data_IF_408697145862
#
_entry.id   IF_408697145862
#
_cell.length_a   1.000
_cell.length_b   1.000
_cell.length_c   1.000
_cell.angle_alpha   90.00
_cell.angle_beta   90.00
_cell.angle_gamma   90.00
#
_symmetry.space_group_name_H-M   'P 1'
#
loop_
_entity.id
_entity.type
_entity.pdbx_description
1 polymer ?
#
# COMPACT_ATOMS: atom_id res chain seq x y z
N UNK A 1 14.33 -5.78 -8.81
CA UNK A 1 14.52 -4.45 -8.37
C UNK A 1 12.86 -4.49 -7.16
N UNK A 2 13.67 -4.04 -5.65
CA UNK A 2 12.28 -3.68 -4.87
C UNK A 2 11.39 -2.52 -5.11
N UNK A 3 10.55 -2.82 -5.81
CA UNK A 3 9.72 -1.63 -6.14
C UNK A 3 9.85 -0.75 -5.21
N UNK A 4 10.41 0.23 -4.27
CA UNK A 4 10.20 1.04 -3.34
C UNK A 4 9.08 2.01 -3.50
N UNK A 5 8.40 2.25 -2.56
CA UNK A 5 7.41 2.95 -2.53
C UNK A 5 7.56 4.27 -3.22
N UNK A 6 6.91 4.75 -3.82
CA UNK A 6 7.38 6.18 -4.65
C UNK A 6 7.61 7.48 -3.23
N UNK A 7 6.88 7.49 -2.34
CA UNK A 7 6.44 8.46 -1.23
C UNK A 7 7.99 8.11 -0.54
N UNK A 8 8.53 7.01 -0.49
CA UNK A 8 9.76 6.55 0.29
C UNK A 8 10.81 7.16 -0.40
N UNK A 9 10.82 6.59 -2.10
CA UNK A 9 11.45 7.02 -2.64
C UNK A 9 11.73 8.26 -2.70
N UNK A 10 10.69 9.04 -2.61
CA UNK A 10 11.13 11.40 -2.87
C UNK A 10 11.24 11.18 -1.55
N UNK A 11 11.22 10.99 0.05
CA UNK A 11 11.71 11.22 0.94
C UNK A 11 12.78 10.63 1.31
N UNK A 12 13.32 9.58 0.80
CA UNK A 12 14.53 8.84 1.47
C UNK A 12 16.24 9.96 0.83
N UNK A 13 16.03 10.54 -0.02
CA UNK A 13 17.18 11.33 -0.27
C UNK A 13 16.51 13.23 -0.32
N UNK A 14 16.73 13.55 1.06
CA UNK A 14 16.50 15.04 1.59
C UNK A 14 16.66 15.88 0.45
N UNK A 15 16.22 16.85 -0.17
CA UNK A 15 16.32 18.05 -1.27
C UNK A 15 17.27 18.45 -0.61
N UNK A 16 17.42 19.25 0.58
CA UNK A 16 18.28 19.76 1.76
C UNK A 16 19.68 18.88 1.46
N UNK A 17 19.95 17.97 1.28
CA UNK A 17 21.42 17.63 1.09
C UNK A 17 21.90 17.74 0.12
N UNK A 18 21.31 18.08 -1.11
CA UNK A 18 21.66 18.64 -2.01
C UNK A 18 21.78 19.98 -2.54
N UNK A 19 23.09 20.37 -2.83
CA UNK A 19 23.40 22.16 -3.41
C UNK A 19 22.24 22.43 -3.80
N UNK A 20 22.00 24.13 -3.94
CA UNK A 20 20.74 24.72 -4.84
C UNK A 20 21.63 24.64 -5.98
N UNK A 21 23.16 24.54 -6.17
CA UNK A 21 23.55 24.49 -7.75
C UNK A 21 22.76 22.76 -8.39
N UNK A 22 23.45 21.66 -7.75
CA UNK A 22 23.34 20.53 -7.99
C UNK A 22 21.75 20.20 -8.28
N UNK A 23 20.51 21.32 -7.48
CA UNK A 23 19.25 21.02 -7.57
C UNK A 23 18.49 21.60 -9.13
N UNK A 24 19.55 22.67 -9.38
CA UNK A 24 19.51 23.65 -10.61
C UNK A 24 20.15 23.24 -11.82
N UNK A 25 20.89 21.79 -11.86
CA UNK A 25 21.47 21.35 -12.72
C UNK A 25 20.80 19.95 -13.34
N UNK A 26 20.30 19.53 -12.08
CA UNK A 26 19.20 17.99 -12.13
C UNK A 26 17.96 19.12 -12.98
N UNK A 27 17.21 20.32 -12.67
CA UNK A 27 16.09 20.32 -13.19
C UNK A 27 16.50 20.72 -14.75
N UNK A 28 17.71 21.09 -14.86
CA UNK A 28 18.04 21.54 -16.49
C UNK A 28 18.03 20.29 -17.27
N UNK A 29 18.81 19.32 -16.72
CA UNK A 29 19.31 18.24 -17.22
C UNK A 29 17.35 17.41 -17.51
N UNK A 30 16.68 17.69 -16.64
CA UNK A 30 15.09 17.30 -16.81
C UNK A 30 14.45 18.04 -17.64
N UNK A 31 14.62 19.04 -17.98
CA UNK A 31 13.97 20.11 -18.90
C UNK A 31 14.31 20.06 -20.55
N UNK A 32 16.07 19.61 -20.59
CA UNK A 32 16.15 19.45 -21.81
C UNK A 32 16.00 17.75 -22.29
N UNK A 33 15.58 17.19 -20.91
CA UNK A 33 15.23 15.75 -21.38
C UNK A 33 13.55 15.50 -21.94
N UNK A 34 12.82 16.24 -20.99
CA UNK A 34 11.32 16.98 -21.65
C UNK A 34 11.33 17.56 -23.14
N UNK A 35 12.39 18.29 -23.23
CA UNK A 35 12.09 19.05 -24.82
C UNK A 35 12.51 17.70 -25.46
N UNK A 36 13.71 16.63 -25.57
CA UNK A 36 13.61 15.80 -26.72
C UNK A 36 12.70 14.71 -26.56
N UNK A 37 11.72 14.77 -25.55
CA UNK A 37 10.77 13.85 -25.22
C UNK A 37 9.56 14.71 -26.44
N UNK A 38 9.33 15.64 -25.80
CA UNK A 38 7.73 16.16 -26.64
C UNK A 38 8.37 16.41 -28.23
N UNK A 39 9.71 17.00 -28.57
CA UNK A 39 10.09 16.73 -30.07
C UNK A 39 10.16 15.63 -30.19
N UNK A 40 10.27 14.37 -30.01
CA UNK A 40 10.07 12.95 -30.60
C UNK A 40 8.75 12.63 -30.48
N UNK A 41 7.68 13.58 -29.63
CA UNK A 41 6.35 12.82 -29.83
C UNK A 41 5.61 13.72 -30.92
N UNK A 42 6.39 14.89 -31.53
CA UNK A 42 5.87 15.96 -32.41
C UNK A 42 6.58 15.41 -33.72
N UNK A 43 7.09 14.65 -34.06
CA UNK A 43 8.12 13.61 -35.23
C UNK A 43 8.31 12.16 -34.62
N UNK A 44 7.62 11.24 -34.58
CA UNK A 44 7.65 9.88 -34.36
C UNK A 44 8.20 9.22 -35.28
N UNK A 45 9.22 8.53 -35.03
CA UNK A 45 9.28 7.49 -36.37
C UNK A 45 8.22 6.58 -36.86
N UNK A 46 8.29 5.91 -38.30
CA UNK A 46 7.21 5.07 -38.71
C UNK A 46 7.26 3.77 -37.46
N UNK A 47 8.13 3.40 -36.60
CA UNK A 47 8.17 2.20 -35.54
C UNK A 47 8.14 2.99 -34.16
N UNK A 48 6.99 3.92 -33.84
CA UNK A 48 7.95 4.54 -32.09
C UNK A 48 8.12 3.36 -31.27
N UNK A 49 9.26 3.35 -30.60
CA UNK A 49 9.66 2.89 -29.07
C UNK A 49 9.47 4.69 -28.36
N UNK A 50 9.01 4.81 -26.92
CA UNK A 50 9.26 6.31 -25.98
C UNK A 50 10.30 6.39 -25.66
N UNK A 51 11.35 5.00 -25.61
CA UNK A 51 12.15 4.74 -24.87
C UNK A 51 13.25 5.14 -25.81
N UNK A 52 13.27 5.96 -27.02
CA UNK A 52 14.59 6.58 -27.55
C UNK A 52 14.27 8.07 -27.62
N UNK A 53 12.78 8.54 -27.02
CA UNK A 53 12.53 9.91 -27.11
C UNK A 53 13.09 10.34 -25.18
N UNK A 54 12.41 9.60 -24.32
CA UNK A 54 12.59 9.71 -23.02
C UNK A 54 14.19 9.35 -22.33
N UNK A 55 15.42 9.09 -22.93
CA UNK A 55 16.97 8.81 -22.83
C UNK A 55 17.25 9.75 -21.54
N UNK A 56 17.04 10.97 -21.95
CA UNK A 56 17.38 12.24 -21.02
C UNK A 56 16.83 12.10 -19.74
N UNK A 57 15.32 11.34 -19.94
CA UNK A 57 14.46 11.20 -18.32
C UNK A 57 14.81 9.93 -17.82
N UNK A 58 15.63 9.07 -18.25
CA UNK A 58 15.54 7.03 -17.96
C UNK A 58 15.91 7.80 -16.65
N UNK A 59 17.43 8.11 -16.23
CA UNK A 59 18.13 7.82 -15.43
C UNK A 59 17.54 9.05 -14.08
N UNK A 60 16.89 10.04 -14.77
CA UNK A 60 16.27 10.89 -13.92
C UNK A 60 15.26 10.90 -13.00
N UNK A 61 14.04 10.10 -13.55
CA UNK A 61 13.60 9.67 -12.62
C UNK A 61 13.75 9.40 -11.47
N UNK A 62 14.92 9.07 -10.35
CA UNK A 62 15.56 8.89 -9.51
C UNK A 62 16.31 9.79 -8.89
N UNK A 63 15.94 10.87 -9.44
CA UNK A 63 16.16 12.73 -8.97
C UNK A 63 15.19 12.86 -7.63
N UNK A 64 15.88 13.53 -6.80
CA UNK A 64 14.35 13.94 -5.64
C UNK A 64 14.02 15.46 -5.75
N UNK A 65 14.83 15.69 -6.65
CA UNK A 65 14.41 17.02 -7.52
C UNK A 65 13.59 17.74 -8.17
N UNK A 66 13.11 16.58 -9.03
CA UNK A 66 11.88 16.19 -10.02
C UNK A 66 11.94 17.85 -11.02
N UNK A 67 10.65 18.37 -12.12
CA UNK A 67 10.52 18.96 -12.99
C UNK A 67 10.87 20.38 -12.29
N UNK A 68 11.45 21.68 -12.38
CA UNK A 68 11.45 22.74 -12.23
C UNK A 68 9.97 23.37 -12.31
N UNK A 69 9.75 24.14 -11.40
CA UNK A 69 8.00 25.11 -11.64
C UNK A 69 7.29 25.61 -12.61
N UNK A 70 8.85 26.08 -13.24
CA UNK A 70 8.55 26.81 -14.89
C UNK A 70 8.19 25.51 -15.93
N UNK A 71 8.14 24.07 -15.85
CA UNK A 71 8.28 22.82 -16.49
C UNK A 71 6.85 22.24 -16.44
N UNK A 72 6.56 22.61 -14.92
CA UNK A 72 5.22 21.50 -14.37
C UNK A 72 4.21 21.54 -15.52
N UNK A 73 3.75 22.67 -16.48
CA UNK A 73 2.54 22.57 -17.37
C UNK A 73 3.02 22.12 -18.88
N UNK A 74 4.36 22.30 -19.14
CA UNK A 74 4.46 21.52 -20.12
C UNK A 74 4.52 19.92 -20.02
N UNK A 75 5.14 19.39 -18.83
CA UNK A 75 5.13 18.29 -18.00
C UNK A 75 4.10 17.52 -18.49
N UNK A 76 3.18 18.18 -17.99
CA UNK A 76 1.25 17.31 -18.10
C UNK A 76 0.82 17.48 -19.13
N UNK A 77 1.12 18.03 -20.02
CA UNK A 77 0.86 18.11 -21.53
C UNK A 77 1.75 17.29 -22.22
N UNK A 78 2.78 16.96 -21.98
CA UNK A 78 3.43 16.35 -22.50
C UNK A 78 3.38 14.80 -21.96
N UNK A 79 2.73 14.17 -20.81
CA UNK A 79 2.47 13.19 -20.36
C UNK A 79 0.97 12.57 -20.85
N UNK A 80 0.18 14.02 -21.12
CA UNK A 80 -1.24 13.36 -21.86
C UNK A 80 -1.32 13.04 -22.96
N UNK A 81 0.21 13.16 -24.43
CA UNK A 81 0.30 13.01 -25.45
C UNK A 81 1.41 11.44 -25.32
N UNK A 82 1.85 11.23 -24.20
CA UNK A 82 2.23 9.86 -24.29
C UNK A 82 0.78 9.17 -23.91
N UNK A 83 0.27 9.33 -23.42
CA UNK A 83 -1.18 8.36 -22.96
C UNK A 83 -1.60 8.28 -23.85
N UNK A 84 -2.05 9.19 -25.04
CA UNK A 84 -2.58 8.99 -26.19
C UNK A 84 -1.82 7.89 -26.85
N UNK A 85 -0.49 8.10 -27.46
CA UNK A 85 -0.51 7.45 -28.40
C UNK A 85 0.24 6.78 -27.97
N UNK A 86 0.24 5.98 -26.43
CA UNK A 86 0.66 4.64 -25.88
C UNK A 86 1.78 3.66 -27.15
N UNK A 87 1.69 2.32 -27.29
CA UNK A 87 2.74 1.86 -28.16
C UNK A 87 3.78 1.14 -27.04
N UNK A 88 4.95 0.63 -27.62
CA UNK A 88 6.38 0.38 -27.23
C UNK A 88 7.52 1.34 -26.38
N UNK A 89 7.78 1.60 -25.38
CA UNK A 89 8.14 2.46 -24.27
C UNK A 89 7.07 3.08 -23.82
N UNK A 90 6.16 3.25 -23.77
CA UNK A 90 4.76 4.14 -23.16
C UNK A 90 4.76 4.33 -21.64
N UNK A 91 4.76 2.69 -21.09
CA UNK A 91 5.02 2.71 -19.61
C UNK A 91 6.15 3.40 -19.03
N UNK A 92 7.58 2.80 -19.78
CA UNK A 92 8.35 3.63 -19.13
C UNK A 92 8.64 5.07 -19.23
N UNK A 93 8.11 5.84 -20.30
CA UNK A 93 7.97 7.46 -20.23
C UNK A 93 6.80 8.31 -19.32
N UNK A 94 5.78 7.34 -19.21
CA UNK A 94 4.61 7.06 -18.39
C UNK A 94 5.39 7.56 -16.90
N UNK A 95 6.26 6.55 -16.84
CA UNK A 95 6.90 6.03 -15.44
C UNK A 95 7.69 7.79 -15.12
N UNK A 96 8.59 7.87 -16.31
CA UNK A 96 9.74 9.01 -15.89
C UNK A 96 8.72 10.21 -15.65
N UNK A 97 7.93 10.57 -16.65
CA UNK A 97 6.88 11.83 -16.64
C UNK A 97 6.49 11.95 -15.10
N UNK A 98 5.69 11.08 -14.52
CA UNK A 98 4.95 11.10 -13.89
C UNK A 98 6.17 11.19 -12.57
N UNK A 99 7.26 10.19 -12.14
CA UNK A 99 8.07 10.61 -10.81
C UNK A 99 8.56 11.92 -11.20
N UNK A 100 8.87 12.40 -11.97
CA UNK A 100 9.63 13.78 -12.38
C UNK A 100 8.60 14.51 -11.88
N UNK A 101 7.06 14.47 -12.41
CA UNK A 101 6.07 15.52 -11.81
C UNK A 101 5.85 15.57 -10.29
N UNK A 102 6.04 14.33 -9.49
CA UNK A 102 6.00 13.64 -8.21
C UNK A 102 6.90 14.59 -7.69
N UNK A 103 7.77 14.42 -8.24
CA UNK A 103 9.30 15.07 -7.54
C UNK A 103 9.15 16.60 -6.98
N UNK A 104 8.74 17.14 -8.06
CA UNK A 104 8.65 18.38 -8.24
C UNK A 104 7.82 19.29 -6.74
N UNK A 105 6.96 18.22 -5.87
CA UNK A 105 6.30 18.76 -5.13
C UNK A 105 5.39 19.88 -5.48
N UNK A 106 4.84 20.61 -6.81
CA UNK A 106 4.07 21.56 -7.47
C UNK A 106 2.88 21.56 -7.02
N UNK A 107 2.41 22.13 -6.07
CA UNK A 107 0.99 22.34 -5.67
C UNK A 107 -0.13 22.62 -7.10
N UNK A 108 0.65 23.29 -7.74
CA UNK A 108 -0.46 23.59 -9.29
C UNK A 108 -0.76 22.13 -10.15
N UNK A 109 0.27 20.73 -9.08
CA UNK A 109 -0.30 19.40 -9.94
C UNK A 109 -1.47 18.81 -9.00
N UNK A 110 -1.81 19.44 -8.38
CA UNK A 110 -2.89 18.85 -7.26
C UNK A 110 -4.08 18.31 -8.12
N UNK A 111 -4.84 19.01 -9.10
CA UNK A 111 -6.54 19.02 -10.31
C UNK A 111 -5.23 18.01 -10.58
N UNK A 112 -4.21 17.59 -11.52
CA UNK A 112 -3.66 16.59 -12.53
C UNK A 112 -3.61 15.60 -11.61
N UNK A 113 -3.25 15.36 -10.49
CA UNK A 113 -3.14 13.87 -9.69
C UNK A 113 -4.40 13.60 -9.56
N UNK A 114 -5.78 14.18 -9.37
CA UNK A 114 -7.02 13.90 -9.54
C UNK A 114 -6.92 13.16 -10.69
N UNK A 115 -7.22 13.66 -11.90
CA UNK A 115 -6.99 13.13 -13.21
C UNK A 115 -6.74 12.38 -13.41
N UNK A 116 -4.91 12.03 -13.17
CA UNK A 116 -4.51 10.79 -13.41
C UNK A 116 -4.91 9.04 -12.82
N UNK A 117 -5.70 9.78 -11.26
CA UNK A 117 -6.22 8.45 -10.28
C UNK A 117 -7.30 8.16 -11.36
N UNK A 118 -8.43 8.70 -11.71
CA UNK A 118 -9.65 8.65 -12.54
C UNK A 118 -9.44 8.30 -14.10
N UNK A 119 -8.18 8.22 -14.47
CA UNK A 119 -7.94 8.15 -15.97
C UNK A 119 -7.74 6.83 -16.57
N UNK A 120 -8.65 6.15 -16.93
CA UNK A 120 -8.75 4.89 -17.29
C UNK A 120 -9.08 4.61 -19.44
N UNK A 121 -8.18 3.67 -19.42
CA UNK A 121 -7.44 3.27 -20.62
C UNK A 121 -7.90 1.47 -21.37
N UNK A 122 -8.57 0.65 -22.04
CA UNK A 122 -8.68 -0.24 -22.53
C UNK A 122 -7.38 -1.31 -22.00
N UNK A 123 -7.04 -2.29 -21.49
CA UNK A 123 -5.86 -2.76 -21.19
C UNK A 123 -4.50 -1.87 -21.12
N UNK A 124 -4.71 -1.00 -19.98
CA UNK A 124 -3.84 -0.36 -19.34
C UNK A 124 -3.50 -0.99 -18.46
N UNK A 125 -2.04 -1.36 -18.38
CA UNK A 125 -1.42 -2.14 -17.74
C UNK A 125 -0.54 -0.90 -16.76
N UNK A 126 -0.56 -0.20 -16.81
CA UNK A 126 0.08 1.15 -16.02
C UNK A 126 -0.68 1.79 -15.25
N UNK A 127 -2.61 1.44 -15.19
CA UNK A 127 -3.56 2.29 -14.29
C UNK A 127 -2.82 2.43 -13.08
N UNK A 128 -2.26 0.76 -12.26
CA UNK A 128 -2.46 0.83 -11.09
C UNK A 128 -1.08 1.64 -10.89
N UNK A 129 -0.09 1.46 -11.01
CA UNK A 129 1.08 2.50 -10.83
C UNK A 129 0.83 3.59 -11.22
N UNK A 130 0.35 4.28 -11.86
CA UNK A 130 -0.12 5.62 -12.13
C UNK A 130 -0.94 6.50 -11.01
N UNK A 131 -1.85 5.63 -10.52
CA UNK A 131 -3.01 5.56 -9.21
C UNK A 131 -1.95 5.55 -8.08
N UNK A 132 -0.75 4.85 -7.78
CA UNK A 132 0.02 4.46 -6.72
C UNK A 132 0.73 5.88 -7.02
N UNK A 133 1.73 6.50 -8.10
CA UNK A 133 2.33 7.63 -8.02
C UNK A 133 1.86 9.09 -7.74
N UNK A 134 0.41 8.80 -8.09
CA UNK A 134 -0.75 10.21 -7.91
C UNK A 134 -0.64 10.31 -6.40
N UNK A 135 -0.85 9.03 -5.80
CA UNK A 135 -1.54 9.33 -4.51
C UNK A 135 -0.38 10.02 -3.78
N UNK A 136 1.05 9.34 -3.91
CA UNK A 136 2.38 9.66 -3.55
C UNK A 136 2.86 11.03 -3.55
N UNK A 137 2.21 11.61 -4.93
CA UNK A 137 2.38 13.06 -5.15
C UNK A 137 1.94 13.71 -4.48
N UNK A 138 0.17 13.84 -4.58
CA UNK A 138 -0.45 14.33 -3.33
C UNK A 138 0.30 14.20 -1.75
N UNK A 139 0.41 13.34 -1.25
CA UNK A 139 1.47 12.79 -0.15
C UNK A 139 2.16 13.85 -0.07
N UNK A 140 3.41 13.84 -1.10
CA UNK A 140 4.50 14.69 -1.10
C UNK A 140 4.27 15.29 -1.21
N UNK A 141 3.33 16.41 -2.11
CA UNK A 141 2.94 18.14 -1.84
C UNK A 141 2.36 18.34 -0.33
N UNK A 142 1.49 17.63 0.40
CA UNK A 142 0.92 17.88 1.62
C UNK A 142 2.33 18.34 2.81
N UNK A 143 3.54 17.03 2.70
CA UNK A 143 4.28 17.13 3.06
C UNK A 143 5.12 18.43 2.86
N UNK A 144 6.04 18.30 2.15
CA UNK A 144 6.98 19.56 1.61
C UNK A 144 6.07 20.67 1.61
N UNK A 145 5.23 20.94 1.38
CA UNK A 145 4.44 22.39 0.95
C UNK A 145 3.31 22.98 2.25
N UNK A 146 2.70 22.01 2.96
CA UNK A 146 2.15 21.98 3.93
C UNK A 146 0.14 22.12 3.33
N UNK A 147 0.30 21.93 1.90
CA UNK A 147 -0.62 22.39 0.91
C UNK A 147 -2.05 22.28 1.22
N UNK A 148 -3.10 22.60 1.73
CA UNK A 148 -4.69 22.06 2.11
C UNK A 148 -4.76 21.60 1.16
N UNK A 149 -5.13 21.70 -0.03
CA UNK A 149 -5.63 21.15 -1.07
C UNK A 149 -4.95 19.73 -1.80
N UNK A 150 -4.10 19.63 -1.20
CA UNK A 150 -3.60 17.98 -1.02
C UNK A 150 -3.77 17.19 -0.15
N UNK A 151 -3.65 17.85 0.94
CA UNK A 151 -4.98 16.94 2.14
C UNK A 151 -6.30 16.35 1.76
N UNK A 152 -7.08 17.49 1.47
CA UNK A 152 -8.50 17.55 0.62
C UNK A 152 -8.90 16.72 -0.40
N UNK A 153 -7.94 16.92 -0.98
CA UNK A 153 -7.80 15.66 -2.65
C UNK A 153 -7.94 14.26 -2.04
N UNK A 154 -6.67 13.86 -1.03
CA UNK A 154 -6.14 12.74 -0.14
C UNK A 154 -7.59 11.92 0.41
N UNK A 155 -7.88 13.12 1.38
CA UNK A 155 -9.40 12.69 1.44
C UNK A 155 -10.45 12.36 0.86
N UNK A 156 -10.61 13.59 -0.37
CA UNK A 156 -11.93 13.07 -1.13
C UNK A 156 -11.32 11.34 -1.50
N UNK A 157 -10.51 11.15 -2.04
CA UNK A 157 -10.32 10.11 -2.27
C UNK A 157 -10.76 8.68 -1.35
N UNK A 158 -10.36 9.21 -0.26
CA UNK A 158 -10.78 8.01 0.88
C UNK A 158 -12.76 7.67 0.53
N UNK A 159 -13.26 7.89 -0.60
CA UNK A 159 -14.61 8.06 -0.91
C UNK A 159 -14.84 7.54 -2.39
N UNK A 160 -13.92 7.09 -2.94
CA UNK A 160 -13.75 7.37 -4.09
C UNK A 160 -14.62 5.31 -4.69
N UNK A 161 -14.72 5.20 -5.94
CA UNK A 161 -15.83 4.33 -5.85
C UNK A 161 -15.23 2.99 -6.47
N UNK A 162 -13.59 2.81 -6.69
CA UNK A 162 -12.81 1.78 -6.67
C UNK A 162 -11.97 1.54 -5.20
N UNK A 163 -12.37 0.49 -4.25
CA UNK A 163 -11.85 -0.10 -2.73
C UNK A 163 -10.31 0.22 -3.13
N UNK A 164 -9.72 -0.40 -4.38
CA UNK A 164 -8.59 -0.34 -3.76
C UNK A 164 -7.61 1.20 -3.74
N UNK A 165 -8.28 1.99 -4.72
CA UNK A 165 -8.12 3.70 -4.08
C UNK A 165 -8.25 3.95 -3.02
N UNK A 166 -9.52 3.85 -2.56
CA UNK A 166 -9.61 3.88 -1.01
C UNK A 166 -8.79 3.82 -0.11
N UNK A 167 -8.82 2.68 0.07
CA UNK A 167 -7.27 1.86 0.67
C UNK A 167 -5.76 2.41 0.70
N UNK A 168 -5.31 2.81 -0.65
CA UNK A 168 -4.14 3.62 -0.77
C UNK A 168 -4.63 5.01 -0.49
N UNK A 169 -5.53 5.40 -0.73
CA UNK A 169 -6.11 7.40 -0.38
C UNK A 169 -6.27 7.40 1.05
N UNK A 170 -6.19 6.23 1.74
CA UNK A 170 -6.04 6.64 3.34
C UNK A 170 -4.96 6.34 3.71
N UNK A 171 -4.24 5.00 3.13
CA UNK A 171 -2.37 4.96 3.24
C UNK A 171 -1.59 5.92 2.86
N UNK A 172 -2.30 6.91 1.89
CA UNK A 172 -1.12 8.07 1.73
C UNK A 172 -1.66 8.94 2.65
N UNK A 173 -2.78 9.37 3.08
CA UNK A 173 -3.12 10.19 3.75
C UNK A 173 -2.83 10.34 5.29
N UNK A 174 -2.66 8.62 5.77
CA UNK A 174 -1.75 9.04 7.12
C UNK A 174 -0.51 9.09 6.99
N UNK A 175 0.48 9.30 6.13
CA UNK A 175 1.85 9.55 5.83
C UNK A 175 1.67 11.11 5.76
N UNK A 176 0.73 11.27 4.77
CA UNK A 176 0.46 13.07 5.05
C UNK A 176 0.41 13.66 6.09
N UNK A 177 -0.07 12.89 6.99
CA UNK A 177 -0.18 13.54 8.55
C UNK A 177 1.05 13.73 8.96
N UNK A 178 1.41 12.16 8.80
CA UNK A 178 2.47 11.86 10.41
C UNK A 178 3.40 12.19 10.06
N UNK A 179 4.12 11.97 8.66
CA UNK A 179 5.57 12.68 8.20
C UNK A 179 5.23 14.32 8.10
N UNK A 180 4.57 14.56 8.05
CA UNK A 180 4.30 16.57 8.33
C UNK A 180 4.31 16.66 9.60
N UNK A 181 4.33 15.67 10.54
CA UNK A 181 4.17 15.72 12.02
C UNK A 181 2.58 17.05 12.26
N UNK A 182 1.84 16.92 11.59
CA UNK A 182 0.11 17.68 11.80
C UNK A 182 -0.62 16.02 12.43
N UNK A 183 -1.58 16.46 13.37
CA UNK A 183 -1.93 15.70 14.06
C UNK A 183 -3.31 15.79 12.92
N UNK A 184 -4.17 14.58 12.98
CA UNK A 184 -5.49 14.32 11.80
C UNK A 184 -6.72 15.20 12.53
N UNK A 185 -7.05 15.87 11.49
CA UNK A 185 -8.09 16.97 12.05
C UNK A 185 -9.05 16.09 12.45
N UNK A 186 -10.33 16.32 13.29
CA UNK A 186 -11.61 15.66 13.91
C UNK A 186 -12.69 15.19 12.70
N UNK A 187 -12.44 16.32 11.77
CA UNK A 187 -13.36 15.66 10.22
C UNK A 187 -12.99 14.26 9.72
N UNK A 188 -11.58 14.25 9.73
CA UNK A 188 -11.08 13.37 8.74
C UNK A 188 -10.73 12.28 9.75
N UNK A 189 -10.94 12.15 11.02
CA UNK A 189 -11.12 10.81 11.94
C UNK A 189 -12.79 10.51 12.09
N UNK A 190 -13.53 11.42 12.15
CA UNK A 190 -15.08 10.62 12.02
C UNK A 190 -15.05 10.72 10.61
N UNK A 191 -14.67 10.68 9.64
CA UNK A 191 -14.54 10.07 8.11
C UNK A 191 -14.29 8.92 8.35
N UNK A 192 -12.48 8.96 8.68
CA UNK A 192 -11.81 7.39 9.07
C UNK A 192 -12.51 6.33 10.03
N UNK A 193 -13.55 6.51 10.81
CA UNK A 193 -14.08 5.80 12.01
C UNK A 193 -15.45 5.15 10.96
N UNK A 194 -15.90 6.02 9.97
CA UNK A 194 -17.10 5.67 9.30
C UNK A 194 -16.26 4.51 8.35
N UNK A 195 -15.19 4.68 7.35
CA UNK A 195 -15.00 3.86 6.50
C UNK A 195 -14.26 2.56 7.27
N UNK A 196 -13.94 2.74 8.45
CA UNK A 196 -13.28 1.19 8.93
C UNK A 196 -14.78 0.81 9.30
N UNK A 197 -16.14 1.26 10.19
CA UNK A 197 -17.17 0.52 10.67
C UNK A 197 -17.66 0.08 9.14
N UNK A 198 -18.14 1.04 7.81
CA UNK A 198 -18.99 1.03 7.08
C UNK A 198 -18.79 0.42 5.31
N UNK A 199 -17.71 0.44 5.00
CA UNK A 199 -16.99 0.15 3.70
C UNK A 199 -17.19 -1.25 3.81
N UNK A 200 -17.63 -1.66 2.44
CA UNK A 200 -17.61 -3.30 2.34
C UNK A 200 -16.68 -4.21 2.27
N UNK A 201 -15.39 -3.24 1.29
CA UNK A 201 -13.81 -3.69 1.19
C UNK A 201 -13.26 -3.78 2.23
N UNK A 202 -12.11 -4.54 2.35
CA UNK A 202 -11.37 -4.95 3.63
C UNK A 202 -10.00 -4.15 3.72
N UNK A 203 -9.56 -3.64 2.45
CA UNK A 203 -8.43 -2.75 2.66
C UNK A 203 -8.87 -1.39 3.17
N UNK A 204 -9.80 -1.15 2.26
CA UNK A 204 -10.13 0.33 3.17
C UNK A 204 -10.12 0.55 4.36
N UNK A 205 -10.94 -0.67 4.92
CA UNK A 205 -11.71 -0.68 6.69
C UNK A 205 -10.29 -1.09 7.42
N UNK A 206 -9.30 -1.58 6.83
CA UNK A 206 -7.75 -1.83 7.28
C UNK A 206 -6.95 -0.78 7.49
N UNK A 207 -6.86 0.26 6.40
CA UNK A 207 -5.97 1.20 6.42
C UNK A 207 -6.53 2.18 7.29
N UNK A 208 -7.80 2.42 7.38
CA UNK A 208 -8.61 3.35 8.55
C UNK A 208 -8.48 2.92 9.39
N UNK A 209 -8.89 1.95 10.37
CA UNK A 209 -8.33 1.56 11.42
C UNK A 209 -6.64 1.52 12.03
N UNK A 210 -6.07 1.46 10.95
CA UNK A 210 -4.55 1.71 11.37
C UNK A 210 -3.97 3.02 11.76
N UNK A 211 -4.95 4.41 10.63
CA UNK A 211 -4.83 5.57 10.86
C UNK A 211 -5.25 5.87 12.04
N UNK A 212 -6.56 5.39 12.58
CA UNK A 212 -7.30 5.86 14.00
C UNK A 212 -6.07 5.50 15.11
N UNK A 213 -5.56 4.20 15.04
CA UNK A 213 -4.56 3.62 15.79
C UNK A 213 -3.26 4.86 16.08
N UNK A 214 -2.91 4.97 14.84
CA UNK A 214 -1.88 6.02 14.99
C UNK A 214 -1.53 7.14 15.40
N UNK A 215 -3.32 7.92 15.39
CA UNK A 215 -3.39 9.13 16.11
C UNK A 215 -4.31 8.87 17.42
N UNK A 216 -4.33 7.66 18.29
CA UNK A 216 -4.26 7.60 19.39
C UNK A 216 -5.92 7.50 19.61
N UNK A 217 -6.61 7.33 18.61
CA UNK A 217 -8.11 7.06 18.29
C UNK A 217 -8.91 5.59 18.69
N UNK A 218 -9.71 5.61 19.52
CA UNK A 218 -10.51 4.36 19.63
C UNK A 218 -10.68 3.64 18.29
N UNK A 219 -9.96 2.20 18.16
CA UNK A 219 -9.79 1.29 17.42
C UNK A 219 -11.56 0.57 17.14
N UNK A 220 -12.24 0.83 15.99
CA UNK A 220 -13.70 0.02 15.89
C UNK A 220 -12.97 -1.45 16.25
N UNK A 221 -13.98 -2.48 17.47
CA UNK A 221 -14.20 -3.91 17.49
C UNK A 221 -15.19 -4.73 17.01
N UNK A 222 -14.93 -4.88 15.72
CA UNK A 222 -15.90 -5.62 14.76
C UNK A 222 -16.88 -7.00 15.86
N UNK A 223 -17.69 -7.62 16.14
CA UNK A 223 -18.43 -8.57 16.41
C UNK A 223 -17.82 -8.93 18.08
N UNK A 224 -18.05 -7.96 19.11
CA UNK A 224 -17.47 -7.49 20.25
C UNK A 224 -17.89 -9.19 21.08
N UNK A 225 -17.44 -9.86 21.33
CA UNK A 225 -17.96 -11.21 21.96
C UNK A 225 -18.19 -12.10 21.24
N UNK A 226 -17.67 -12.28 19.97
CA UNK A 226 -18.23 -13.03 19.11
C UNK A 226 -17.21 -13.88 18.70
N UNK A 227 -17.36 -14.72 17.42
CA UNK A 227 -15.64 -15.85 17.21
C UNK A 227 -15.77 -15.79 15.43
N UNK A 228 -14.53 -16.00 15.02
CA UNK A 228 -13.77 -15.79 13.63
C UNK A 228 -13.35 -17.67 13.48
N UNK A 229 -13.73 -17.83 12.68
CA UNK A 229 -13.56 -19.37 11.98
C UNK A 229 -12.27 -19.22 10.75
N UNK A 230 -11.19 -19.66 11.25
CA UNK A 230 -10.04 -19.27 10.24
C UNK A 230 -9.52 -20.33 9.46
N UNK A 231 -10.04 -21.34 8.20
CA UNK A 231 -9.42 -21.86 7.69
C UNK A 231 -8.13 -21.80 7.23
N UNK A 232 -6.39 -22.42 7.97
CA UNK A 232 -5.26 -22.10 7.82
C UNK A 232 -4.90 -23.36 6.55
N UNK A 233 -4.21 -22.79 5.66
CA UNK A 233 -3.43 -23.88 4.22
C UNK A 233 -2.50 -24.19 4.42
N UNK A 234 -2.17 -25.00 4.15
CA UNK A 234 -0.37 -24.78 3.65
C UNK A 234 -0.51 -24.76 2.31
N UNK A 235 0.13 -23.68 1.87
CA UNK A 235 0.34 -23.44 0.48
C UNK A 235 0.78 -24.56 -0.65
N UNK A 236 1.98 -25.00 0.02
CA UNK A 236 2.45 -25.84 -0.53
C UNK A 236 1.86 -26.97 -0.95
N UNK A 237 0.66 -27.33 -0.16
CA UNK A 237 -0.17 -28.28 -0.05
C UNK A 237 -1.80 -28.09 0.54
N UNK A 238 -2.44 -27.37 -0.61
CA UNK A 238 -4.03 -27.09 0.50
C UNK A 238 -4.80 -27.97 0.81
N UNK A 239 -4.46 -29.40 0.45
CA UNK A 239 -5.16 -30.77 0.75
C UNK A 239 -5.12 -30.37 2.51
N UNK A 240 -3.99 -30.21 3.38
CA UNK A 240 -3.05 -30.00 4.55
C UNK A 240 -3.91 -29.01 5.22
N UNK A 241 -5.17 -28.62 6.29
CA UNK A 241 -5.43 -27.67 6.71
C UNK A 241 -6.10 -28.09 7.86
N UNK A 242 -6.15 -26.89 9.03
CA UNK A 242 -6.80 -26.99 10.24
C UNK A 242 -8.26 -25.78 10.30
N UNK A 243 -9.32 -25.93 10.34
CA UNK A 243 -10.03 -24.71 10.74
C UNK A 243 -9.77 -24.77 12.18
N UNK A 244 -9.80 -23.18 12.72
CA UNK A 244 -9.38 -22.95 14.05
C UNK A 244 -10.51 -21.75 14.10
N UNK A 245 -11.09 -21.82 15.57
CA UNK A 245 -11.96 -20.79 15.75
C UNK A 245 -11.25 -19.89 16.95
N UNK A 246 -11.58 -18.75 16.91
CA UNK A 246 -10.95 -17.98 17.87
C UNK A 246 -11.91 -16.73 18.25
N UNK A 247 -11.85 -16.29 19.45
CA UNK A 247 -12.84 -15.07 19.97
C UNK A 247 -12.17 -13.49 19.28
N UNK A 248 -13.16 -12.50 18.74
CA UNK A 248 -12.77 -11.16 18.19
C UNK A 248 -11.86 -10.59 19.21
N UNK A 249 -11.76 -11.06 20.59
CA UNK A 249 -11.03 -10.08 21.77
C UNK A 249 -9.31 -10.58 21.51
N UNK A 250 -9.01 -12.14 20.81
CA UNK A 250 -7.72 -12.49 20.86
C UNK A 250 -6.85 -11.84 19.94
N UNK A 251 -5.49 -11.88 19.92
CA UNK A 251 -4.41 -11.61 19.11
C UNK A 251 -4.54 -12.10 17.88
N UNK A 252 -3.26 -11.81 17.14
CA UNK A 252 -3.04 -12.30 15.73
C UNK A 252 -2.31 -13.66 16.34
N UNK A 253 -1.25 -13.10 17.71
CA UNK A 253 -0.12 -13.88 18.55
C UNK A 253 -0.91 -15.34 18.69
N UNK A 254 -2.00 -15.04 19.27
CA UNK A 254 -3.01 -15.97 20.42
C UNK A 254 -3.13 -17.21 19.07
N UNK A 255 -3.89 -16.33 17.45
CA UNK A 255 -3.97 -17.73 16.73
C UNK A 255 -2.66 -17.93 16.20
N UNK A 256 -1.99 -17.39 16.32
CA UNK A 256 -0.57 -18.33 15.68
C UNK A 256 0.22 -19.43 16.26
N UNK A 257 0.36 -19.14 17.66
CA UNK A 257 0.54 -20.04 19.12
C UNK A 257 -0.50 -21.06 19.05
N UNK A 258 -2.19 -21.28 18.33
CA UNK A 258 -3.06 -22.35 18.08
C UNK A 258 -2.34 -22.62 16.63
N UNK A 259 -1.97 -22.02 15.66
CA UNK A 259 -1.90 -22.64 14.79
C UNK A 259 -0.31 -23.83 14.86
N UNK A 260 0.23 -23.34 15.65
CA UNK A 260 1.54 -24.13 15.81
C UNK A 260 1.41 -25.60 16.31
N UNK A 261 0.06 -25.15 17.77
CA UNK A 261 0.15 -26.60 18.18
C UNK A 261 -1.00 -27.30 17.45
N UNK A 262 -1.89 -26.83 16.33
CA UNK A 262 -3.12 -27.54 15.50
C UNK A 262 -2.07 -28.45 14.41
N UNK A 263 -0.72 -27.71 14.34
CA UNK A 263 0.08 -28.41 13.31
C UNK A 263 1.19 -30.05 13.66
N UNK A 264 1.04 -29.66 15.14
CA UNK A 264 1.82 -30.28 16.36
C UNK A 264 3.59 -29.94 15.79
N UNK A 265 3.86 -28.61 15.84
CA UNK A 265 4.82 -28.06 15.95
C UNK A 265 5.27 -27.23 16.77
N UNK A 266 6.72 -27.00 16.93
CA UNK A 266 7.37 -26.08 17.80
C UNK A 266 7.48 -24.68 17.81
N UNK A 267 7.15 -23.75 18.56
CA UNK A 267 6.82 -22.69 18.44
C UNK A 267 8.28 -21.76 18.63
N UNK A 268 9.18 -21.81 17.61
CA UNK A 268 11.09 -21.99 18.02
C UNK A 268 11.14 -20.77 16.82
N UNK A 269 10.91 -20.31 16.02
CA UNK A 269 10.92 -19.22 15.22
C UNK A 269 10.38 -18.13 15.28
N UNK A 270 10.94 -17.16 14.25
CA UNK A 270 9.78 -15.95 13.96
C UNK A 270 9.20 -16.14 12.93
N UNK A 271 8.04 -15.23 12.65
CA UNK A 271 6.86 -15.31 12.07
C UNK A 271 5.89 -14.03 11.60
N UNK A 272 5.38 -13.69 10.60
CA UNK A 272 4.47 -12.54 10.44
C UNK A 272 3.41 -13.22 9.67
N UNK A 273 2.23 -12.11 9.62
CA UNK A 273 1.12 -12.12 9.19
C UNK A 273 0.70 -11.32 7.92
N UNK A 274 0.48 -11.02 6.76
CA UNK A 274 0.36 -10.29 5.39
C UNK A 274 -0.99 -10.23 5.38
N UNK A 275 -1.59 -9.27 6.00
CA UNK A 275 -3.31 -8.99 5.98
C UNK A 275 -4.00 -9.04 4.37
N UNK A 276 -3.04 -8.66 3.51
CA UNK A 276 -3.16 -8.62 2.19
C UNK A 276 -2.91 -9.93 1.46
N UNK A 277 -2.33 -10.90 1.94
CA UNK A 277 -1.99 -12.12 1.47
C UNK A 277 -0.65 -11.98 0.39
N UNK A 278 0.18 -10.74 0.46
CA UNK A 278 1.42 -10.55 -0.40
C UNK A 278 2.40 -10.35 0.87
N UNK A 279 3.47 -11.56 0.10
CA UNK A 279 4.89 -11.32 1.48
C UNK A 279 5.35 -10.04 1.16
N UNK A 280 5.96 -9.49 2.34
CA UNK A 280 6.90 -8.40 2.15
C UNK A 280 6.30 -7.46 2.13
N UNK A 281 4.89 -6.94 2.07
CA UNK A 281 3.85 -5.64 2.00
C UNK A 281 3.73 -5.75 3.58
N UNK A 282 4.81 -4.35 3.56
CA UNK A 282 4.95 -3.52 5.14
C UNK A 282 3.78 -3.01 5.65
N UNK A 283 2.89 -2.29 4.48
CA UNK A 283 1.49 -1.72 4.62
C UNK A 283 0.49 -2.77 5.13
N UNK A 284 0.48 -3.68 5.02
CA UNK A 284 -0.30 -5.03 6.03
C UNK A 284 0.11 -6.29 6.58
N UNK A 285 1.44 -5.52 6.95
CA UNK A 285 2.49 -6.56 8.17
C UNK A 285 1.69 -7.02 9.73
N UNK A 286 2.00 -7.53 10.06
CA UNK A 286 1.90 -7.66 11.60
C UNK A 286 3.37 -8.72 11.85
N UNK A 287 4.51 -8.27 11.95
CA UNK A 287 5.41 -8.87 12.40
C UNK A 287 5.38 -9.98 14.23
N UNK A 288 6.71 -11.19 14.22
CA UNK A 288 6.73 -11.12 15.76
C UNK A 288 6.80 -10.09 16.85
N UNK A 289 6.86 -10.44 17.63
CA UNK A 289 7.08 -9.19 19.11
C UNK A 289 8.82 -9.28 19.50
N UNK A 290 9.47 -10.70 18.90
CA UNK A 290 10.54 -10.47 19.00
C UNK A 290 11.32 -9.36 17.73
N UNK A 291 10.94 -8.86 16.73
CA UNK A 291 11.20 -8.26 15.80
C UNK A 291 11.25 -6.62 16.23
N UNK A 292 11.67 -6.31 17.13
CA UNK A 292 11.53 -4.88 17.70
C UNK A 292 11.72 -3.86 16.85
N UNK A 293 12.55 -3.71 15.32
CA UNK A 293 12.35 -2.69 14.75
C UNK A 293 11.46 -2.94 13.47
N UNK A 294 10.27 -3.76 13.64
CA UNK A 294 9.39 -4.37 12.34
C UNK A 294 7.83 -4.17 13.69
N UNK A 295 7.65 -3.09 13.72
CA UNK A 295 6.24 -2.65 14.40
C UNK A 295 5.10 -2.58 12.84
N UNK A 296 3.68 -3.13 13.09
CA UNK A 296 3.48 -3.19 14.45
C UNK A 296 3.04 -4.80 14.36
N UNK A 297 3.32 -4.87 15.86
CA UNK A 297 3.24 -7.05 16.27
C UNK A 297 2.00 -7.19 15.97
N UNK A 298 1.91 -9.03 16.20
CA UNK A 298 1.04 -9.44 15.89
C UNK A 298 0.10 -9.42 17.58
N UNK A 299 1.51 -9.56 18.65
CA UNK A 299 0.83 -9.75 19.65
C UNK A 299 -0.67 -8.62 20.04
N UNK A 300 -0.38 -7.04 19.45
CA UNK A 300 -1.08 -5.91 19.60
C UNK A 300 -2.30 -5.89 18.72
N UNK A 301 -2.32 -7.30 18.02
CA UNK A 301 -3.36 -7.09 16.47
C UNK A 301 -4.58 -8.20 17.04
N UNK A 302 -4.99 -7.01 17.47
CA UNK A 302 -6.68 -7.82 18.23
C UNK A 302 -7.64 -8.24 16.57
N UNK A 303 -8.16 -9.25 16.85
CA UNK A 303 -8.89 -9.87 15.53
C UNK A 303 -9.95 -9.22 14.97
N UNK A 304 -10.92 -9.01 15.56
CA UNK A 304 -11.89 -7.93 15.69
C UNK A 304 -11.73 -6.52 15.64
N UNK A 305 -10.26 -6.08 15.60
CA UNK A 305 -10.22 -4.71 14.94
C UNK A 305 -9.12 -4.80 13.63
N UNK A 306 -9.11 -5.31 13.00
CA UNK A 306 -8.57 -5.82 11.47
C UNK A 306 -9.69 -5.39 10.82
N UNK A 307 -11.16 -5.27 11.04
CA UNK A 307 -11.71 -5.28 10.24
C UNK A 307 -12.38 -6.64 8.90
N UNK A 308 -11.62 -7.70 9.61
CA UNK A 308 -12.05 -9.17 8.84
C UNK A 308 -13.41 -8.74 8.53
N UNK A 309 -13.66 -9.29 6.86
CA UNK A 309 -14.90 -9.87 6.32
C UNK A 309 -14.63 -11.28 6.11
N UNK A 310 -16.21 -12.70 5.53
CA UNK A 310 -15.85 -13.48 5.52
C UNK A 310 -15.38 -13.57 3.83
N UNK A 311 -14.51 -14.71 3.71
CA UNK A 311 -13.38 -15.25 2.53
C UNK A 311 -12.59 -14.50 2.36
N UNK A 312 -12.07 -13.29 3.38
CA UNK A 312 -11.22 -12.60 3.20
C UNK A 312 -9.98 -13.72 3.57
N UNK A 313 -8.66 -13.56 2.92
CA UNK A 313 -7.68 -14.25 2.57
C UNK A 313 -6.19 -13.47 3.19
N UNK A 314 -5.71 -13.96 3.92
CA UNK A 314 -4.49 -13.66 4.15
C UNK A 314 -3.28 -14.21 4.45
N UNK A 315 -1.86 -13.95 4.30
CA UNK A 315 -1.27 -14.82 4.46
C UNK A 315 -0.55 -15.09 6.22
N UNK A 316 0.16 -16.15 6.50
CA UNK A 316 0.84 -16.58 7.97
C UNK A 316 2.02 -16.98 7.39
N UNK A 317 3.76 -16.17 7.62
CA UNK A 317 4.73 -16.77 7.31
C UNK A 317 5.33 -17.14 8.85
N UNK A 318 5.55 -18.34 8.86
CA UNK A 318 6.59 -18.95 9.83
C UNK A 318 7.90 -19.41 9.49
N UNK A 319 8.72 -19.23 9.93
CA UNK A 319 10.74 -19.77 9.98
C UNK A 319 10.26 -18.93 8.40
N UNK A 320 11.47 -17.92 8.40
CA UNK A 320 11.65 -17.10 7.38
C UNK A 320 12.96 -18.19 6.68
N UNK A 321 13.52 -19.00 7.33
CA UNK A 321 14.20 -19.63 6.63
C UNK A 321 13.64 -20.94 5.39
N UNK A 322 13.12 -21.51 6.53
CA UNK A 322 12.42 -22.76 5.40
C UNK A 322 11.31 -22.70 4.80
N UNK A 323 11.05 -20.98 4.88
CA UNK A 323 9.49 -20.45 3.79
C UNK A 323 8.49 -21.29 4.17
N UNK A 324 7.69 -21.47 5.42
CA UNK A 324 6.47 -22.18 5.89
C UNK A 324 5.32 -21.83 6.02
N UNK A 325 4.67 -20.91 4.23
CA UNK A 325 3.58 -20.58 4.38
C UNK A 325 2.12 -21.05 3.95
N UNK A 326 0.84 -20.15 4.84
CA UNK A 326 -0.08 -20.85 5.18
C UNK A 326 -0.78 -19.63 4.37
N UNK A 327 -1.83 -20.22 3.88
CA UNK A 327 -3.14 -19.11 3.42
C UNK A 327 -3.92 -19.44 4.42
N UNK A 328 -4.53 -18.34 5.35
CA UNK A 328 -5.41 -17.99 6.07
C UNK A 328 -6.65 -17.48 5.44
N UNK A 329 -7.86 -18.32 5.39
CA UNK A 329 -9.52 -17.92 5.13
C UNK A 329 -10.26 -17.65 6.26
N UNK A 330 -10.64 -16.41 6.74
CA UNK A 330 -12.38 -16.14 7.05
C UNK A 330 -13.17 -17.06 6.79
N UNK A 331 -13.47 -18.28 7.27
CA UNK A 331 -14.47 -19.15 6.44
C UNK A 331 -15.84 -18.90 7.28
N UNK A 332 -15.77 -17.94 8.53
CA UNK A 332 -17.25 -17.95 9.42
C UNK A 332 -17.04 -17.10 10.00
N UNK A 333 -17.93 -16.01 10.61
CA UNK A 333 -18.17 -14.91 11.67
C UNK A 333 -19.46 -14.88 11.99
N UNK A 334 -19.63 -15.15 13.64
CA UNK A 334 -20.57 -15.29 14.37
C UNK A 334 -20.71 -14.71 15.30
N UNK A 335 -21.77 -14.31 16.02
CA UNK A 335 -21.77 -13.58 17.29
C UNK A 335 -22.15 -14.33 18.67
N UNK A 336 -22.55 -15.66 18.28
CA UNK A 336 -22.77 -16.80 19.10
C UNK A 336 -21.72 -17.42 19.72
N UNK A 337 -21.23 -17.46 21.16
CA UNK A 337 -20.11 -18.20 21.60
C UNK A 337 -20.25 -19.16 22.29
N UNK A 338 -20.20 -20.40 21.98
CA UNK A 338 -20.41 -21.88 22.81
C UNK A 338 -19.13 -21.50 23.85
N UNK A 339 -19.61 -21.82 25.23
CA UNK A 339 -18.55 -22.13 26.25
C UNK A 339 -17.33 -22.79 26.35
N UNK A 340 -16.44 -22.35 26.58
CA UNK A 340 -15.17 -22.98 26.68
C UNK A 340 -13.70 -22.38 26.36
N UNK A 341 -12.88 -22.87 26.17
CA UNK A 341 -11.56 -22.12 25.39
C UNK A 341 -11.31 -21.78 24.36
N UNK A 342 -10.58 -21.10 24.08
CA UNK A 342 -10.48 -20.20 22.62
C UNK A 342 -8.88 -20.06 22.52
N UNK A 343 -7.97 -20.14 21.64
CA UNK A 343 -8.68 -20.87 20.18
C UNK A 343 -8.80 -22.02 20.05
N UNK A 344 -9.73 -22.87 19.34
CA UNK A 344 -9.80 -23.91 19.83
C UNK A 344 -9.60 -24.74 18.14
N UNK A 345 -9.76 -25.73 17.90
CA UNK A 345 -9.87 -26.33 16.56
C UNK A 345 -11.18 -27.12 16.51
N UNK A 346 -11.72 -26.92 14.96
CA UNK A 346 -13.10 -27.28 14.95
C UNK A 346 -12.88 -28.25 13.66
N UNK A 347 -11.82 -28.27 12.39
CA UNK A 347 -11.86 -29.09 12.00
C UNK A 347 -10.48 -29.53 11.60
N UNK A 348 -9.88 -30.61 10.62
CA UNK A 348 -8.43 -31.02 10.52
C UNK A 348 -8.37 -32.20 9.62
N UNK A 349 -7.68 -31.75 8.34
CA UNK A 349 -7.48 -32.57 7.09
C UNK A 349 -6.42 -32.51 6.92
N UNK A 350 -5.69 -33.74 6.69
CA UNK A 350 -3.92 -34.04 6.08
C UNK A 350 -2.97 -34.72 7.31
N UNK A 351 -2.37 -35.52 7.34
CA UNK A 351 -1.27 -35.49 8.31
C UNK A 351 -0.88 -34.33 7.98
N UNK A 352 -0.11 -34.03 9.44
CA UNK A 352 0.87 -32.49 9.44
C UNK A 352 2.37 -32.79 8.81
N UNK A 353 2.85 -32.33 8.08
CA UNK A 353 4.29 -32.88 7.83
C UNK A 353 5.22 -32.12 9.43
N UNK A 354 6.04 -32.89 8.86
CA UNK A 354 7.86 -32.78 9.68
C UNK A 354 7.75 -31.48 9.74
N UNK A 355 8.29 -30.66 10.72
CA UNK A 355 8.22 -29.20 11.45
C UNK A 355 9.68 -29.19 10.01
N UNK A 356 10.83 -29.83 10.65
CA UNK A 356 11.82 -30.05 9.39
C UNK A 356 12.34 -31.26 8.91
N UNK A 357 12.75 -30.94 7.68
CA UNK A 357 13.72 -32.19 7.22
C UNK A 357 14.71 -32.84 7.01
#
# INVERSE_FOLDING_TARGET
MIDIDPLEGWLSTPLGELSPQRIRELQTEAHEGLETLAAYLDNPPRRPDLRDGMRGLFWLRYSPAGFASADVPRAQAVYRRIFEMGGAGSMDAQRAVLTLLGGSADPQTVPFWLEMVDLTKPRDKFRQERVTLSLAALALIAIRRDEAAAYDALHQLTRHANPAIRAQAVLYLRHAYADAGRPVPEAVLTDMFLVATQDKAFEPRFQARRLLRVSGQPVPLDNPGGVYDFKVMMLRNKRIYRTITARSEQTLADLQRFIQHAFAWDNDHLYCFYMNGRKYDDHYQFACAYEEDRPPWASEAVIGELGLVKKHRFLYHFDYGDDHLFEVEVVDIRPDVREGNYPRLIDSHGKAPAQYY
#
